data_IF_402926382903
#
_entry.id   IF_402926382903
#
_cell.length_a   1.000
_cell.length_b   1.000
_cell.length_c   1.000
_cell.angle_alpha   90.00
_cell.angle_beta   90.00
_cell.angle_gamma   90.00
#
_symmetry.space_group_name_H-M   'P 1'
#
loop_
_entity.id
_entity.type
_entity.pdbx_description
1 polymer ?
#
# COMPACT_ATOMS: atom_id res chain seq x y z
N UNK A 1 -15.91 21.91 25.73
CA UNK A 1 -15.41 21.87 24.54
C UNK A 1 -15.62 23.18 23.86
N UNK A 2 -14.41 23.77 23.45
CA UNK A 2 -14.05 24.99 22.60
C UNK A 2 -13.46 24.66 21.49
N UNK A 3 -13.85 25.33 20.90
CA UNK A 3 -12.83 24.97 19.11
C UNK A 3 -11.53 25.41 19.39
N UNK A 4 -10.41 25.12 18.36
CA UNK A 4 -8.93 25.62 18.29
C UNK A 4 -8.70 26.92 18.01
N UNK A 5 -9.09 27.09 17.10
CA UNK A 5 -9.36 28.59 16.02
C UNK A 5 -10.65 29.16 15.93
N UNK A 6 -10.64 30.59 15.07
CA UNK A 6 -11.90 30.88 15.02
C UNK A 6 -12.44 31.07 13.31
N UNK A 7 -11.56 30.02 13.00
CA UNK A 7 -12.18 29.60 11.20
C UNK A 7 -13.45 28.68 11.40
N UNK A 8 -12.88 27.60 12.25
CA UNK A 8 -13.43 26.62 12.30
C UNK A 8 -14.86 26.78 13.44
N UNK A 9 -14.36 28.02 14.25
CA UNK A 9 -16.05 28.77 14.71
C UNK A 9 -16.62 28.95 14.05
N UNK A 10 -16.44 29.83 12.71
CA UNK A 10 -17.46 30.77 11.93
C UNK A 10 -17.71 29.57 11.02
N UNK A 11 -17.25 28.51 10.59
CA UNK A 11 -17.52 27.18 9.99
C UNK A 11 -19.07 26.33 10.80
N UNK A 12 -18.53 26.31 11.65
CA UNK A 12 -19.46 25.72 12.81
C UNK A 12 -20.82 26.92 13.10
N UNK A 13 -20.73 27.75 13.07
CA UNK A 13 -21.70 28.71 13.25
C UNK A 13 -22.91 28.48 12.07
N UNK A 14 -21.98 28.68 10.82
CA UNK A 14 -22.50 28.33 9.51
C UNK A 14 -23.05 27.36 9.44
N UNK A 15 -22.88 26.19 9.64
CA UNK A 15 -23.20 24.82 9.65
C UNK A 15 -24.76 24.46 10.32
N UNK A 16 -24.57 25.34 11.63
CA UNK A 16 -25.62 25.87 12.90
C UNK A 16 -26.69 26.31 12.00
N UNK A 17 -26.50 27.24 11.34
CA UNK A 17 -27.24 27.88 10.77
C UNK A 17 -28.03 27.44 9.34
N UNK A 18 -26.90 26.62 8.57
CA UNK A 18 -27.78 25.75 7.31
C UNK A 18 -28.66 24.62 7.85
N UNK A 19 -28.20 23.94 8.53
CA UNK A 19 -28.87 22.96 9.31
C UNK A 19 -30.47 23.29 9.86
N UNK A 20 -30.37 24.47 10.67
CA UNK A 20 -32.05 25.29 11.36
C UNK A 20 -32.36 25.67 9.90
N UNK A 21 -31.75 26.44 8.91
CA UNK A 21 -32.77 26.73 7.64
C UNK A 21 -33.02 25.10 6.77
N UNK A 22 -32.32 24.40 6.94
CA UNK A 22 -32.78 23.24 5.86
C UNK A 22 -33.73 22.30 6.61
N UNK A 23 -34.23 22.06 7.87
CA UNK A 23 -34.88 21.34 8.32
C UNK A 23 -36.00 21.83 8.24
N UNK A 24 -36.84 20.65 7.52
CA UNK A 24 -38.37 21.14 6.76
C UNK A 24 -39.46 20.81 7.97
N UNK A 25 -38.85 20.24 9.54
CA UNK A 25 -39.65 20.01 10.26
C UNK A 25 -39.15 20.76 11.70
N UNK A 26 -38.63 21.89 11.61
CA UNK A 26 -38.68 22.79 12.50
C UNK A 26 -40.23 23.29 12.80
N UNK A 27 -40.91 22.82 14.13
CA UNK A 27 -42.03 24.02 14.41
C UNK A 27 -42.13 25.02 14.18
N UNK A 28 -43.03 25.59 13.60
CA UNK A 28 -43.22 27.24 12.95
C UNK A 28 -42.91 28.15 14.35
N UNK A 29 -42.82 27.53 15.43
CA UNK A 29 -42.54 27.87 17.02
C UNK A 29 -41.20 27.58 17.34
N UNK A 30 -40.40 28.04 16.97
CA UNK A 30 -39.01 27.65 17.98
C UNK A 30 -39.29 27.96 18.95
N UNK A 31 -39.94 26.57 19.90
CA UNK A 31 -40.60 27.19 21.49
C UNK A 31 -39.62 27.87 22.39
N UNK A 32 -40.52 28.31 23.52
CA UNK A 32 -40.10 29.36 24.39
C UNK A 32 -38.30 29.12 24.98
N UNK A 33 -37.59 28.67 23.86
CA UNK A 33 -36.25 28.61 24.46
C UNK A 33 -35.36 28.30 23.04
N UNK A 34 -35.27 29.06 22.63
CA UNK A 34 -34.69 29.22 20.90
C UNK A 34 -33.54 29.34 21.23
N UNK A 35 -32.48 29.56 22.36
CA UNK A 35 -31.06 29.71 22.62
C UNK A 35 -30.84 28.62 23.40
N UNK A 36 -31.63 27.61 23.86
CA UNK A 36 -31.16 26.01 24.51
C UNK A 36 -31.20 25.39 23.18
N UNK A 37 -31.80 25.55 22.30
CA UNK A 37 -32.06 24.39 21.11
C UNK A 37 -30.64 24.96 20.14
N UNK A 38 -30.38 26.56 19.68
CA UNK A 38 -28.96 26.65 19.32
C UNK A 38 -27.88 25.86 19.94
N UNK A 39 -27.94 25.76 21.48
CA UNK A 39 -26.79 25.60 22.28
C UNK A 39 -26.38 24.12 21.87
N UNK A 40 -27.82 23.37 21.78
CA UNK A 40 -27.58 22.08 21.80
C UNK A 40 -26.82 21.37 20.31
N UNK A 41 -27.50 22.31 19.34
CA UNK A 41 -26.93 22.04 17.93
C UNK A 41 -25.62 22.17 17.72
N UNK A 42 -25.21 23.37 18.64
CA UNK A 42 -23.90 23.46 18.29
C UNK A 42 -22.88 23.04 19.27
N UNK A 43 -23.39 22.11 19.80
CA UNK A 43 -22.29 21.26 20.78
C UNK A 43 -22.83 19.90 20.32
N UNK A 44 -23.31 19.62 19.41
CA UNK A 44 -23.19 18.39 18.94
C UNK A 44 -22.41 18.24 17.86
N UNK A 45 -22.29 19.51 17.02
CA UNK A 45 -21.48 19.82 15.72
C UNK A 45 -19.70 19.64 16.74
N UNK A 46 -19.65 20.30 17.43
CA UNK A 46 -18.49 20.33 18.31
C UNK A 46 -17.98 19.38 18.29
N UNK A 47 -18.32 18.37 19.13
CA UNK A 47 -18.17 16.63 19.46
C UNK A 47 -18.22 15.95 18.37
N UNK A 48 -19.24 16.43 17.33
CA UNK A 48 -18.55 15.42 15.67
C UNK A 48 -17.39 16.23 14.84
N UNK A 49 -16.89 17.29 14.91
CA UNK A 49 -15.84 18.04 14.43
C UNK A 49 -14.43 17.58 15.28
N UNK A 50 -14.90 17.25 17.00
CA UNK A 50 -13.98 16.67 17.61
C UNK A 50 -13.38 15.13 17.27
N UNK A 51 -14.28 14.48 17.01
CA UNK A 51 -14.47 12.94 16.42
C UNK A 51 -13.89 13.03 15.24
N UNK A 52 -14.41 13.61 14.24
CA UNK A 52 -13.34 13.95 13.07
C UNK A 52 -12.18 13.91 13.09
N UNK A 53 -11.94 15.43 13.94
CA UNK A 53 -9.80 15.41 13.66
C UNK A 53 -9.14 14.50 14.61
N UNK A 54 -9.60 13.89 15.73
CA UNK A 54 -9.35 12.37 16.35
C UNK A 54 -8.83 11.25 15.16
N UNK A 55 -10.20 11.41 14.38
CA UNK A 55 -9.62 10.10 13.30
C UNK A 55 -8.74 9.91 12.48
N UNK A 56 -8.65 11.98 12.06
CA UNK A 56 -7.70 12.09 11.41
C UNK A 56 -6.12 12.23 11.74
N UNK A 57 -6.51 12.66 12.83
CA UNK A 57 -4.91 12.50 13.76
C UNK A 57 -4.58 11.55 13.88
N UNK A 58 -5.07 10.05 14.48
CA UNK A 58 -4.90 9.11 14.09
C UNK A 58 -4.00 8.25 12.98
N UNK A 59 -5.14 8.64 12.08
CA UNK A 59 -4.95 8.16 11.00
C UNK A 59 -3.34 8.79 10.27
N UNK A 60 -2.91 9.84 10.37
CA UNK A 60 -1.45 10.54 10.13
C UNK A 60 -0.69 10.29 11.06
N UNK A 61 -1.04 10.21 12.77
CA UNK A 61 0.39 9.89 13.11
C UNK A 61 0.65 8.23 12.59
N UNK A 62 -0.71 7.08 12.16
CA UNK A 62 -0.54 5.81 11.70
C UNK A 62 0.72 5.90 10.41
N UNK A 63 0.25 6.56 9.54
CA UNK A 63 1.18 7.10 8.11
C UNK A 63 2.37 7.58 8.37
N UNK A 64 2.52 8.61 9.51
CA UNK A 64 4.06 8.89 10.16
C UNK A 64 4.84 7.85 10.29
N UNK A 65 3.89 6.75 11.14
CA UNK A 65 4.82 5.59 11.45
C UNK A 65 5.37 5.07 10.44
N UNK A 66 4.82 4.77 9.44
CA UNK A 66 5.09 3.74 8.22
C UNK A 66 6.92 4.46 7.93
N UNK A 67 7.59 3.38 7.43
CA UNK A 67 8.52 3.35 7.19
C UNK A 67 8.68 4.30 5.54
N UNK A 68 9.10 5.13 5.18
CA UNK A 68 9.08 6.04 4.08
C UNK A 68 9.74 4.81 3.08
N UNK A 69 9.22 4.84 1.70
CA UNK A 69 8.82 4.07 0.74
C UNK A 69 9.64 4.96 0.14
N UNK A 70 11.27 4.64 0.53
CA UNK A 70 12.54 5.09 -0.66
C UNK A 70 12.46 4.60 -1.57
N UNK A 71 12.25 4.91 -2.45
CA UNK A 71 12.80 4.20 -3.74
C UNK A 71 14.43 4.16 -4.14
N UNK A 72 14.80 3.20 -4.45
CA UNK A 72 16.04 2.93 -4.22
C UNK A 72 16.74 4.47 -5.31
N UNK A 73 18.23 4.59 -5.04
CA UNK A 73 18.75 5.89 -5.81
C UNK A 73 18.78 5.77 -7.19
N UNK A 74 18.67 6.80 -8.46
CA UNK A 74 18.89 6.43 -9.21
C UNK A 74 19.84 5.29 -9.41
N UNK A 75 21.27 5.80 -9.06
CA UNK A 75 22.47 4.96 -9.16
C UNK A 75 22.64 3.43 -9.09
N UNK A 76 21.40 3.47 -7.69
CA UNK A 76 21.39 1.48 -7.27
C UNK A 76 20.10 1.69 -8.18
N UNK A 77 19.07 1.61 -9.09
CA UNK A 77 18.76 1.12 -10.32
C UNK A 77 19.00 1.28 -11.51
N UNK A 78 19.94 1.26 -11.52
CA UNK A 78 21.25 1.60 -12.53
C UNK A 78 21.87 0.13 -12.70
N UNK A 79 22.71 0.23 -11.53
CA UNK A 79 22.78 -1.22 -10.88
C UNK A 79 21.97 -2.27 -10.79
N UNK A 80 20.86 -2.58 -10.44
CA UNK A 80 20.01 -3.36 -10.57
C UNK A 80 19.61 -3.21 -12.11
N UNK A 81 19.47 -2.51 -12.60
CA UNK A 81 19.20 -2.77 -14.22
C UNK A 81 20.50 -3.23 -14.59
N UNK A 82 22.05 -3.20 -14.82
CA UNK A 82 23.26 -3.91 -15.15
C UNK A 82 23.07 -5.40 -14.87
N UNK A 83 22.56 -5.61 -13.44
CA UNK A 83 22.75 -7.00 -13.01
C UNK A 83 21.85 -7.77 -13.21
N UNK A 84 20.32 -7.25 -13.62
CA UNK A 84 19.51 -8.02 -14.69
C UNK A 84 20.00 -8.15 -16.08
N UNK A 85 20.39 -7.24 -16.77
CA UNK A 85 21.06 -7.45 -18.04
C UNK A 85 21.73 -8.75 -18.05
N UNK A 86 22.58 -8.49 -17.43
CA UNK A 86 23.59 -9.96 -17.12
C UNK A 86 22.86 -10.73 -16.92
N UNK A 87 21.93 -11.05 -15.92
CA UNK A 87 21.78 -12.28 -15.65
C UNK A 87 20.76 -12.76 -16.93
N UNK A 88 19.79 -12.01 -17.58
CA UNK A 88 19.11 -11.97 -19.13
C UNK A 88 20.33 -12.86 -19.86
N UNK A 89 21.64 -11.67 -20.27
CA UNK A 89 22.40 -12.29 -21.11
C UNK A 89 22.89 -13.97 -21.01
N UNK A 90 23.47 -13.84 -19.73
CA UNK A 90 23.68 -15.37 -19.17
C UNK A 90 22.41 -16.18 -19.46
N UNK A 91 21.05 -16.00 -19.39
CA UNK A 91 20.77 -17.40 -19.31
C UNK A 91 19.64 -17.59 -21.04
N UNK A 92 20.20 -16.54 -21.94
CA UNK A 92 20.04 -16.54 -23.51
C UNK A 92 21.23 -17.60 -23.75
N UNK A 93 22.21 -17.87 -22.90
CA UNK A 93 23.36 -18.40 -24.11
C UNK A 93 22.69 -20.33 -23.23
N UNK A 94 22.18 -20.07 -22.74
CA UNK A 94 21.34 -21.45 -22.14
C UNK A 94 20.61 -22.06 -22.85
N UNK A 95 20.14 -23.35 -23.46
CA UNK A 95 19.89 -24.06 -24.29
C UNK A 95 18.14 -24.32 -23.65
N UNK A 96 17.02 -23.79 -24.20
CA UNK A 96 15.72 -23.53 -23.58
C UNK A 96 15.55 -25.18 -22.47
N UNK A 97 15.83 -26.39 -22.90
CA UNK A 97 15.47 -26.78 -21.76
C UNK A 97 16.13 -26.86 -20.20
N UNK A 98 17.64 -26.37 -20.44
CA UNK A 98 18.46 -26.06 -19.24
C UNK A 98 17.70 -24.84 -18.83
N UNK A 99 17.48 -23.57 -19.55
CA UNK A 99 17.21 -22.78 -18.60
C UNK A 99 15.49 -23.05 -18.24
N UNK A 100 14.91 -23.69 -18.87
CA UNK A 100 13.24 -23.95 -17.96
C UNK A 100 13.38 -24.57 -16.86
N UNK A 101 14.07 -25.73 -16.82
CA UNK A 101 15.12 -26.44 -15.11
C UNK A 101 15.39 -25.64 -14.33
N UNK A 102 16.17 -25.08 -14.65
CA UNK A 102 17.53 -24.27 -13.71
C UNK A 102 16.12 -22.61 -12.95
N UNK A 103 14.87 -22.29 -14.11
CA UNK A 103 14.35 -21.10 -13.67
C UNK A 103 13.39 -21.88 -12.41
N UNK A 104 12.74 -23.36 -13.06
CA UNK A 104 11.93 -24.22 -12.10
C UNK A 104 12.55 -24.37 -10.91
N UNK A 105 13.88 -24.28 -10.83
CA UNK A 105 14.96 -24.72 -9.50
C UNK A 105 14.98 -23.00 -8.04
N UNK A 106 15.16 -22.24 -8.85
CA UNK A 106 15.43 -20.93 -8.36
C UNK A 106 14.39 -20.05 -8.23
N UNK A 107 13.27 -20.00 -9.48
CA UNK A 107 12.20 -18.83 -9.18
C UNK A 107 11.07 -19.41 -8.25
N UNK A 108 10.98 -20.45 -8.62
CA UNK A 108 9.79 -21.62 -8.09
C UNK A 108 10.05 -22.13 -7.33
N UNK A 109 11.62 -22.55 -7.25
CA UNK A 109 11.46 -23.59 -5.52
C UNK A 109 11.79 -25.05 -5.74
N UNK A 110 11.23 -25.75 -6.74
CA UNK A 110 11.53 -26.85 -7.08
C UNK A 110 12.60 -27.73 -6.77
N UNK A 111 12.24 -29.08 -5.94
CA UNK A 111 13.35 -29.65 -6.10
C UNK A 111 13.40 -30.56 -7.54
N UNK A 112 14.84 -31.13 -7.45
CA UNK A 112 15.05 -32.27 -8.42
C UNK A 112 14.07 -33.02 -8.92
N UNK A 113 13.07 -33.67 -8.02
CA UNK A 113 11.91 -34.61 -8.27
C UNK A 113 10.91 -34.08 -8.84
N UNK A 114 10.48 -32.99 -8.35
CA UNK A 114 9.33 -32.39 -8.75
C UNK A 114 9.81 -31.97 -10.08
N UNK A 115 10.87 -31.26 -10.49
CA UNK A 115 11.30 -30.48 -12.18
C UNK A 115 10.98 -31.89 -12.58
N UNK A 116 11.70 -33.03 -12.52
CA UNK A 116 11.63 -34.17 -13.35
C UNK A 116 10.29 -34.57 -13.73
N UNK A 117 9.16 -34.17 -12.58
CA UNK A 117 7.77 -35.10 -13.02
C UNK A 117 7.01 -33.84 -13.99
N UNK A 118 7.46 -32.68 -13.37
CA UNK A 118 6.90 -31.59 -14.18
C UNK A 118 7.72 -31.67 -15.48
N UNK A 119 8.08 -31.98 -16.31
CA UNK A 119 9.12 -31.87 -17.46
C UNK A 119 9.27 -33.38 -17.80
N UNK A 120 8.92 -34.39 -17.72
CA UNK A 120 8.89 -35.47 -17.81
C UNK A 120 10.42 -36.53 -18.59
N UNK A 121 11.30 -35.62 -17.74
CA UNK A 121 12.93 -35.64 -18.42
C UNK A 121 13.15 -36.66 -16.46
N UNK A 122 13.96 -37.91 -16.19
CA UNK A 122 15.04 -38.27 -15.64
C UNK A 122 15.16 -37.44 -14.33
N UNK A 123 15.70 -37.79 -13.51
CA UNK A 123 15.68 -36.61 -12.33
C UNK A 123 17.48 -36.43 -12.26
N UNK A 124 18.36 -38.20 -13.23
CA UNK A 124 20.02 -37.82 -13.54
C UNK A 124 20.19 -36.41 -14.51
N UNK A 125 19.03 -36.68 -15.18
CA UNK A 125 19.09 -35.74 -16.67
C UNK A 125 18.98 -34.23 -16.25
N UNK A 126 17.76 -34.05 -15.31
CA UNK A 126 17.60 -32.60 -14.68
C UNK A 126 18.57 -32.42 -13.68
N UNK A 127 19.22 -33.10 -13.03
CA UNK A 127 20.40 -32.77 -12.06
C UNK A 127 21.88 -32.53 -13.27
N UNK A 128 21.71 -32.88 -14.30
CA UNK A 128 22.88 -32.16 -15.56
C UNK A 128 22.42 -31.19 -15.83
N UNK A 129 21.19 -30.99 -16.54
CA UNK A 129 21.15 -29.69 -16.69
C UNK A 129 21.19 -28.82 -15.63
N UNK A 130 20.96 -28.73 -14.51
CA UNK A 130 20.94 -27.40 -13.48
C UNK A 130 22.24 -27.40 -13.08
N UNK A 131 23.21 -28.44 -12.81
CA UNK A 131 24.60 -28.34 -12.77
C UNK A 131 25.39 -27.70 -14.03
N UNK A 132 25.03 -27.84 -15.25
CA UNK A 132 25.17 -26.78 -17.05
C UNK A 132 24.61 -25.44 -16.28
N UNK A 133 23.77 -25.19 -15.61
CA UNK A 133 23.40 -23.54 -15.61
C UNK A 133 24.11 -23.54 -14.76
N UNK A 134 24.47 -23.77 -13.42
CA UNK A 134 25.20 -22.93 -12.31
C UNK A 134 26.75 -23.00 -12.96
N UNK A 135 27.62 -24.02 -13.62
CA UNK A 135 28.79 -23.49 -14.28
C UNK A 135 28.15 -22.43 -15.23
N UNK A 136 27.57 -21.95 -15.89
CA UNK A 136 27.01 -20.90 -16.79
C UNK A 136 26.93 -19.59 -15.87
N UNK A 137 26.51 -20.06 -14.83
CA UNK A 137 26.18 -18.76 -13.54
C UNK A 137 27.59 -18.38 -12.92
N UNK A 138 28.44 -18.76 -13.11
CA UNK A 138 30.09 -18.71 -13.02
C UNK A 138 31.02 -17.68 -13.44
N UNK A 139 30.54 -18.14 -14.51
CA UNK A 139 31.36 -17.31 -15.83
C UNK A 139 30.49 -16.06 -15.99
N UNK A 140 29.73 -15.35 -15.45
CA UNK A 140 29.23 -14.21 -14.87
C UNK A 140 30.04 -13.78 -13.96
N UNK A 141 31.04 -12.15 -14.62
CA UNK A 141 31.54 -11.62 -13.67
C UNK A 141 31.22 -9.95 -13.82
#
# INVERSE_FOLDING_TARGET
MKLGNASDAADLAHDTFLRLMSSRGLPAQLGDEPRALLTHIAKGLVVDHWRRESVERAYLETLAQLPDVEAPSPETQLLIIDVLMRIDAMLATMGARTREMFLLAQLDGLTLKQIAERTGAPVITVRRHIKKALVACMAIE
#
